data_IF_747586404837
#
_entry.id   IF_747586404837
#
_cell.length_a   1.000
_cell.length_b   1.000
_cell.length_c   1.000
_cell.angle_alpha   90.00
_cell.angle_beta   90.00
_cell.angle_gamma   90.00
#
_symmetry.space_group_name_H-M   'P 1'
#
loop_
_entity.id
_entity.type
_entity.pdbx_description
1 polymer ?
#
# COMPACT_ATOMS: atom_id res chain seq x y z
N UNK A 1 -10.02 10.00 -0.18
CA UNK A 1 -9.56 8.18 -1.64
C UNK A 1 -8.68 9.02 -2.08
N UNK A 2 -7.34 9.13 -2.25
CA UNK A 2 -6.32 9.35 -3.08
C UNK A 2 -6.23 8.12 -3.71
N UNK A 3 -7.11 7.72 -4.32
CA UNK A 3 -6.97 7.00 -5.62
C UNK A 3 -5.94 6.96 -6.88
N UNK A 4 -5.66 5.87 -7.47
CA UNK A 4 -4.73 5.41 -8.47
C UNK A 4 -5.19 5.97 -9.70
N UNK A 5 -4.98 6.82 -10.56
CA UNK A 5 -5.10 8.08 -11.33
C UNK A 5 -4.71 7.42 -12.85
N UNK A 6 -5.81 6.55 -13.67
CA UNK A 6 -5.10 6.30 -14.77
C UNK A 6 -4.91 7.63 -16.26
N UNK A 7 -3.55 7.36 -16.54
CA UNK A 7 -3.67 8.80 -17.44
C UNK A 7 -2.71 8.10 -19.10
N UNK A 8 -2.88 8.92 -19.93
CA UNK A 8 -1.43 8.40 -20.91
C UNK A 8 -0.43 9.65 -21.03
N UNK A 9 0.39 9.27 -21.32
CA UNK A 9 1.69 9.63 -21.25
C UNK A 9 1.55 10.73 -22.68
N UNK A 10 1.61 11.85 -22.66
CA UNK A 10 1.21 13.10 -23.79
C UNK A 10 2.64 13.09 -24.51
N UNK A 11 3.86 12.39 -24.06
CA UNK A 11 5.31 12.83 -24.31
C UNK A 11 5.76 11.72 -23.27
N UNK A 12 7.55 10.96 -23.24
CA UNK A 12 8.39 10.51 -22.85
C UNK A 12 8.33 11.20 -21.43
N UNK A 13 7.95 10.17 -20.43
CA UNK A 13 8.23 10.78 -19.14
C UNK A 13 9.93 10.67 -18.24
N UNK A 14 9.63 11.56 -17.80
CA UNK A 14 11.18 11.54 -17.03
C UNK A 14 11.11 10.42 -15.55
N UNK A 15 9.96 10.49 -15.41
CA UNK A 15 9.82 9.39 -14.01
C UNK A 15 9.66 7.81 -14.97
N UNK A 16 9.87 7.03 -13.90
CA UNK A 16 9.70 5.61 -14.13
C UNK A 16 8.60 5.21 -13.60
N UNK A 17 8.56 3.43 -13.54
CA UNK A 17 7.46 2.36 -12.82
C UNK A 17 8.07 2.27 -11.35
N UNK A 18 7.41 2.90 -10.50
CA UNK A 18 7.65 2.60 -9.10
C UNK A 18 8.45 1.21 -8.90
N UNK A 19 7.84 0.43 -9.36
CA UNK A 19 7.99 -1.45 -8.92
C UNK A 19 9.28 -1.96 -10.15
N UNK A 20 8.86 -1.77 -11.23
CA UNK A 20 9.42 -2.05 -12.37
C UNK A 20 10.38 -1.29 -13.11
N UNK A 21 10.96 -0.18 -12.24
CA UNK A 21 11.57 0.59 -13.21
C UNK A 21 11.79 1.33 -14.66
N UNK A 22 10.58 0.44 -15.41
CA UNK A 22 10.56 0.42 -16.79
C UNK A 22 10.15 2.64 -17.20
N UNK A 23 10.75 2.89 -18.60
CA UNK A 23 10.21 4.12 -18.43
C UNK A 23 9.00 4.16 -19.29
N UNK A 24 8.33 5.25 -19.74
CA UNK A 24 7.30 6.05 -20.39
C UNK A 24 7.50 6.65 -21.98
N UNK A 25 7.02 5.85 -22.89
CA UNK A 25 7.26 6.53 -23.93
C UNK A 25 5.87 7.35 -24.13
N UNK A 26 5.87 8.22 -25.53
CA UNK A 26 4.30 8.68 -25.47
C UNK A 26 3.42 8.21 -26.30
N UNK A 27 2.28 7.88 -25.66
CA UNK A 27 1.11 6.83 -25.87
C UNK A 27 1.21 5.57 -24.54
N UNK A 28 1.49 5.78 -24.02
CA UNK A 28 2.26 4.55 -22.76
C UNK A 28 0.68 4.84 -21.83
N UNK A 29 0.20 4.25 -21.24
CA UNK A 29 -0.86 3.97 -20.25
C UNK A 29 0.05 4.06 -18.69
N UNK A 30 -0.47 4.84 -18.16
CA UNK A 30 0.43 4.56 -16.71
C UNK A 30 -0.37 5.17 -15.82
N UNK A 31 -0.10 4.96 -14.75
CA UNK A 31 -1.01 5.13 -13.47
C UNK A 31 -0.37 5.94 -12.35
N UNK A 32 -1.15 7.02 -11.62
CA UNK A 32 -0.38 8.27 -11.08
C UNK A 32 -1.18 8.34 -9.43
N UNK A 33 -0.44 7.57 -8.50
CA UNK A 33 -1.02 7.63 -7.11
C UNK A 33 -0.17 8.66 -6.43
N UNK A 34 -1.08 9.68 -5.76
CA UNK A 34 -0.40 10.58 -4.46
C UNK A 34 -0.56 10.14 -3.40
N UNK A 35 0.53 10.29 -2.54
CA UNK A 35 0.25 9.87 -1.10
C UNK A 35 0.75 11.19 -0.45
N UNK A 36 -0.13 11.29 0.65
CA UNK A 36 -0.05 12.24 1.86
C UNK A 36 0.00 11.43 2.59
N UNK A 37 0.75 11.96 4.16
CA UNK A 37 0.88 11.72 5.47
C UNK A 37 1.51 12.35 6.19
N UNK A 38 0.98 12.81 7.09
CA UNK A 38 1.50 13.13 8.41
C UNK A 38 3.04 12.30 8.94
N UNK A 39 3.67 12.70 9.63
CA UNK A 39 4.91 12.03 10.37
C UNK A 39 5.67 13.16 11.07
N UNK A 40 6.01 12.68 12.49
CA UNK A 40 6.37 13.58 13.18
C UNK A 40 5.73 15.18 13.30
N UNK A 41 4.47 15.28 13.13
CA UNK A 41 3.83 16.65 13.73
C UNK A 41 3.85 17.37 11.58
N UNK A 42 4.60 17.02 10.72
CA UNK A 42 4.89 17.35 9.33
C UNK A 42 4.23 16.69 8.32
N UNK A 43 3.63 17.46 7.48
CA UNK A 43 2.76 17.04 6.20
C UNK A 43 3.69 16.76 4.96
N UNK A 44 3.54 15.59 4.79
CA UNK A 44 4.73 14.75 3.21
C UNK A 44 3.65 14.39 2.41
N UNK A 45 4.24 15.09 1.40
CA UNK A 45 3.66 14.70 0.03
C UNK A 45 4.47 14.18 -0.82
N UNK A 46 3.92 13.07 -1.15
CA UNK A 46 5.00 12.02 -2.85
C UNK A 46 4.38 11.45 -3.48
N UNK A 47 4.69 11.51 -5.05
CA UNK A 47 3.77 10.67 -5.92
C UNK A 47 4.64 9.58 -6.34
N UNK A 48 3.73 8.72 -6.92
CA UNK A 48 4.80 7.16 -7.44
C UNK A 48 3.72 6.91 -8.88
N UNK A 49 4.36 6.26 -10.10
CA UNK A 49 3.64 6.32 -11.07
C UNK A 49 3.75 4.59 -11.65
N UNK A 50 2.85 4.54 -11.69
CA UNK A 50 3.14 2.53 -12.36
C UNK A 50 2.96 2.61 -13.51
N UNK A 51 3.36 1.11 -14.42
CA UNK A 51 2.76 0.82 -16.09
C UNK A 51 1.97 0.07 -15.46
N UNK A 52 1.11 0.16 -16.69
CA UNK A 52 -0.34 -0.58 -16.56
C UNK A 52 0.11 -2.61 -15.96
N UNK A 53 0.96 -3.13 -16.32
CA UNK A 53 1.53 -4.72 -16.07
C UNK A 53 1.48 -4.22 -14.98
N UNK A 54 2.34 -3.45 -13.95
CA UNK A 54 2.24 -3.75 -12.40
C UNK A 54 1.20 -3.45 -11.82
N UNK A 55 0.69 -2.65 -12.33
CA UNK A 55 -1.09 -1.99 -11.93
C UNK A 55 -1.79 -3.49 -11.64
N UNK A 56 -1.80 -3.93 -13.06
CA UNK A 56 -2.71 -5.15 -13.05
C UNK A 56 -1.94 -6.32 -11.74
N UNK A 57 -0.86 -6.26 -11.73
CA UNK A 57 -0.58 -7.34 -10.50
C UNK A 57 -0.96 -7.27 -9.18
N UNK A 58 -0.62 -5.89 -9.04
CA UNK A 58 -0.83 -5.48 -7.86
C UNK A 58 -2.43 -5.85 -7.58
N UNK A 59 -3.09 -5.48 -8.40
CA UNK A 59 -4.96 -5.33 -8.31
C UNK A 59 -5.23 -7.09 -8.24
N UNK A 60 -4.45 -7.80 -8.91
CA UNK A 60 -4.48 -8.87 -8.69
C UNK A 60 -4.01 -9.86 -7.44
N UNK A 61 -2.85 -9.28 -7.00
CA UNK A 61 -2.45 -9.83 -5.95
C UNK A 61 -3.59 -9.46 -4.59
N UNK A 62 -4.03 -8.03 -4.41
CA UNK A 62 -4.76 -7.80 -3.77
C UNK A 62 -6.29 -8.64 -3.46
N UNK A 63 -6.94 -8.80 -4.69
CA UNK A 63 -7.72 -9.78 -4.89
C UNK A 63 -7.47 -11.35 -4.40
N UNK A 64 -6.26 -11.82 -4.47
CA UNK A 64 -5.99 -12.91 -4.19
C UNK A 64 -5.74 -13.10 -2.73
N UNK A 65 -5.65 -12.13 -2.32
CA UNK A 65 -5.18 -11.88 -0.73
C UNK A 65 -6.85 -11.64 0.35
N UNK A 66 -7.80 -11.15 -0.62
CA UNK A 66 -8.73 -11.07 0.17
C UNK A 66 -9.49 -12.38 0.14
N UNK A 67 -9.29 -12.82 -1.04
CA UNK A 67 -10.01 -14.82 -1.26
C UNK A 67 -9.18 -15.63 -0.02
N UNK A 68 -7.51 -15.41 0.24
CA UNK A 68 -7.46 -16.43 1.32
C UNK A 68 -7.32 -15.87 2.56
N UNK A 69 -7.53 -14.68 2.91
CA UNK A 69 -7.95 -14.00 3.86
C UNK A 69 -9.14 -14.74 4.54
N UNK A 70 -10.16 -15.23 3.46
CA UNK A 70 -11.55 -15.81 3.54
C UNK A 70 -11.07 -17.77 4.18
N UNK A 71 -10.14 -17.86 3.94
CA UNK A 71 -9.79 -19.25 4.20
C UNK A 71 -9.10 -19.19 5.59
N UNK A 72 -8.91 -18.23 6.30
CA UNK A 72 -7.58 -18.22 7.03
C UNK A 72 -8.29 -19.00 8.30
N UNK A 73 -7.23 -20.14 9.13
CA UNK A 73 -7.17 -20.57 9.88
C UNK A 73 -6.57 -20.17 11.15
N UNK A 74 -5.35 -19.70 10.83
CA UNK A 74 -4.26 -18.71 12.11
C UNK A 74 -3.80 -20.01 12.75
N UNK A 75 -1.89 -19.72 13.59
CA UNK A 75 -1.76 -17.82 14.06
C UNK A 75 -0.64 -17.85 13.29
N UNK A 76 -0.40 -17.15 12.12
CA UNK A 76 0.51 -15.85 12.09
C UNK A 76 0.03 -15.32 12.36
N UNK A 77 1.02 -14.92 13.38
CA UNK A 77 0.24 -13.71 14.57
C UNK A 77 1.50 -12.92 14.47
N UNK A 78 1.14 -11.39 15.14
CA UNK A 78 1.75 -10.45 15.14
C UNK A 78 1.12 -9.68 16.70
N UNK A 79 2.24 -9.72 17.44
CA UNK A 79 1.81 -8.64 18.76
C UNK A 79 1.99 -7.33 18.39
N UNK A 80 0.31 -6.63 18.97
CA UNK A 80 0.23 -5.49 19.11
C UNK A 80 -0.16 -4.96 20.11
N UNK A 81 0.85 -3.91 19.99
CA UNK A 81 1.59 -2.66 20.97
C UNK A 81 0.45 -1.52 20.77
N UNK A 82 -0.57 -0.83 21.81
CA UNK A 82 -1.36 0.15 22.52
C UNK A 82 -0.49 0.89 23.63
N UNK A 83 -0.53 2.96 23.29
CA UNK A 83 -0.35 3.24 24.36
C UNK A 83 -1.51 3.11 25.60
N UNK A 84 -0.59 3.28 27.00
CA UNK A 84 -1.43 3.21 27.82
C UNK A 84 -1.92 4.45 28.32
N UNK A 85 -3.44 4.55 28.48
CA UNK A 85 -3.91 5.70 28.92
C UNK A 85 -3.18 6.67 29.95
N UNK A 86 -2.97 7.97 29.31
CA UNK A 86 -2.00 8.48 30.49
C UNK A 86 -0.42 8.99 30.16
N UNK A 87 0.06 7.49 29.88
CA UNK A 87 1.27 7.54 29.87
C UNK A 87 2.16 7.53 28.08
N UNK A 88 3.55 7.55 28.57
CA UNK A 88 4.35 8.20 27.16
C UNK A 88 5.05 6.96 26.45
N UNK A 89 4.51 5.72 27.33
CA UNK A 89 5.13 4.52 27.15
C UNK A 89 3.45 3.44 26.52
N UNK A 90 4.23 2.63 25.35
CA UNK A 90 3.23 1.57 24.98
C UNK A 90 3.47 0.18 25.72
N UNK A 91 2.45 -1.09 25.62
CA UNK A 91 2.49 -1.98 26.37
C UNK A 91 2.05 -2.97 24.44
N UNK A 92 2.17 -4.94 25.18
CA UNK A 92 1.51 -5.30 24.77
C UNK A 92 0.08 -5.15 25.07
N UNK A 93 -0.81 -5.40 23.83
CA UNK A 93 -2.12 -5.35 23.99
C UNK A 93 -2.95 -6.63 23.46
N UNK A 94 -2.49 -7.14 22.72
CA UNK A 94 -3.12 -8.71 22.10
C UNK A 94 -2.48 -9.16 21.14
N UNK A 95 -2.52 -10.14 20.69
CA UNK A 95 -2.00 -11.04 19.17
C UNK A 95 -2.91 -10.63 18.48
N UNK A 96 -2.57 -10.56 17.31
CA UNK A 96 -3.77 -10.35 16.17
C UNK A 96 -3.02 -11.60 15.03
N UNK A 97 -3.96 -12.10 14.36
CA UNK A 97 -3.83 -12.70 12.92
C UNK A 97 -3.15 -11.96 11.87
N UNK A 98 -1.51 -12.07 11.25
CA UNK A 98 -1.03 -11.54 9.93
C UNK A 98 -1.79 -11.43 8.82
N UNK A 99 -2.45 -12.61 8.76
CA UNK A 99 -3.27 -12.74 7.58
C UNK A 99 -4.92 -11.69 8.13
N UNK A 100 -5.88 -12.31 8.87
CA UNK A 100 -7.02 -11.74 8.75
C UNK A 100 -7.41 -10.92 9.48
N UNK A 101 -6.17 -10.47 10.78
CA UNK A 101 -6.37 -9.61 11.58
C UNK A 101 -7.20 -9.59 13.16
N UNK A 102 -7.88 -10.82 13.08
CA UNK A 102 -8.46 -11.81 14.12
C UNK A 102 -7.24 -11.61 15.43
N UNK A 103 -8.00 -11.45 16.12
CA UNK A 103 -7.45 -11.73 17.80
C UNK A 103 -7.38 -13.43 17.59
N UNK A 104 -6.18 -13.98 18.29
CA UNK A 104 -5.48 -15.20 18.44
C UNK A 104 -5.90 -15.32 19.74
#
# INVERSE_FOLDING_TARGET
MIGLKRKIALRRLKRTCGICKCFFKKGDVYYRKRTVLEAYGDLFSFEQTYCARCQYKMVQRASRFEVFKAKCHHPIGEEVWSTIPGEAVMQPDRYECGICGKWL
#
